data_IF_730059124960
#
_entry.id   IF_730059124960
#
_cell.length_a   1.000
_cell.length_b   1.000
_cell.length_c   1.000
_cell.angle_alpha   90.00
_cell.angle_beta   90.00
_cell.angle_gamma   90.00
#
_symmetry.space_group_name_H-M   'P 1'
#
loop_
_entity.id
_entity.type
_entity.pdbx_description
1 polymer ?
#
# COMPACT_ATOMS: atom_id res chain seq x y z
N UNK A 1 -8.61 -20.93 9.68
CA UNK A 1 -9.19 -20.03 8.56
C UNK A 1 -7.52 -19.56 8.76
N UNK A 2 -7.49 -18.76 7.29
CA UNK A 2 -6.08 -18.23 7.17
C UNK A 2 -6.48 -16.67 8.04
N UNK A 3 -5.79 -16.30 8.87
CA UNK A 3 -5.46 -15.05 9.72
C UNK A 3 -5.80 -13.77 8.99
N UNK A 4 -7.18 -13.13 9.40
CA UNK A 4 -6.73 -11.58 8.78
C UNK A 4 -5.96 -10.51 9.21
N UNK A 5 -5.26 -10.02 8.39
CA UNK A 5 -4.39 -9.08 8.82
C UNK A 5 -4.95 -7.08 8.39
N UNK A 6 -5.71 -7.19 7.84
CA UNK A 6 -6.23 -5.88 7.05
C UNK A 6 -7.95 -6.12 7.12
N UNK A 7 -8.30 -5.37 7.73
CA UNK A 7 -10.15 -5.38 7.84
C UNK A 7 -10.72 -4.27 7.64
N UNK A 8 -10.88 -3.84 6.07
CA UNK A 8 -12.05 -2.81 5.90
C UNK A 8 -13.71 -2.50 5.51
N UNK A 9 -14.13 -2.17 6.47
CA UNK A 9 -15.70 -2.42 6.73
C UNK A 9 -16.15 -1.04 6.44
N UNK A 10 -17.33 -1.31 4.88
CA UNK A 10 -18.28 0.22 4.74
C UNK A 10 -17.19 1.28 4.76
N UNK A 11 -15.94 1.11 4.29
CA UNK A 11 -15.60 2.65 3.97
C UNK A 11 -15.59 3.28 2.71
N UNK A 12 -16.25 4.63 3.13
CA UNK A 12 -16.78 6.28 2.81
C UNK A 12 -15.86 6.61 2.24
N UNK A 13 -15.67 7.23 1.09
CA UNK A 13 -15.19 8.92 1.27
C UNK A 13 -15.97 9.61 -0.22
N UNK A 14 -16.07 10.87 0.67
CA UNK A 14 -17.24 11.91 0.15
C UNK A 14 -16.19 13.15 0.30
N UNK A 15 -16.40 13.90 -0.98
CA UNK A 15 -15.66 15.12 -1.17
C UNK A 15 -16.70 16.12 -1.78
N UNK A 16 -17.23 16.65 -0.90
CA UNK A 16 -18.45 17.75 -1.30
C UNK A 16 -19.46 16.91 -1.59
N UNK A 17 -20.06 16.80 -2.81
CA UNK A 17 -21.00 16.54 -3.51
C UNK A 17 -20.58 15.25 -3.98
N UNK A 18 -19.26 14.85 -4.66
CA UNK A 18 -19.14 13.63 -5.05
C UNK A 18 -18.56 12.60 -4.06
N UNK A 19 -18.92 11.59 -4.25
CA UNK A 19 -18.93 9.78 -3.30
C UNK A 19 -17.67 9.42 -4.53
N UNK A 20 -16.21 9.24 -3.62
CA UNK A 20 -15.20 8.75 -4.59
C UNK A 20 -14.87 7.28 -4.56
N UNK A 21 -15.32 6.67 -2.96
CA UNK A 21 -15.55 5.39 -2.70
C UNK A 21 -16.77 5.38 -2.07
N UNK A 22 -17.20 4.39 -2.07
CA UNK A 22 -18.88 4.20 -1.34
C UNK A 22 -18.93 2.78 -0.83
N UNK A 23 -19.21 2.44 0.39
CA UNK A 23 -19.09 1.58 0.98
C UNK A 23 -18.52 0.18 0.54
N UNK A 24 -17.19 0.37 0.94
CA UNK A 24 -16.10 -0.52 0.40
C UNK A 24 -15.74 -1.42 1.41
N UNK A 25 -16.14 -2.91 1.15
CA UNK A 25 -15.58 -4.07 2.44
C UNK A 25 -14.65 -4.72 1.34
N UNK A 26 -13.16 -4.84 2.33
CA UNK A 26 -12.31 -5.73 1.48
C UNK A 26 -11.46 -6.44 2.80
N UNK A 27 -11.14 -7.50 2.90
CA UNK A 27 -9.95 -8.24 3.70
C UNK A 27 -8.82 -8.54 3.17
N UNK A 28 -7.79 -8.74 3.65
CA UNK A 28 -6.23 -8.95 3.35
C UNK A 28 -5.75 -10.06 4.50
N UNK A 29 -5.71 -11.42 4.12
CA UNK A 29 -5.00 -12.43 4.93
C UNK A 29 -3.65 -12.51 4.94
N UNK A 30 -3.31 -12.74 5.91
CA UNK A 30 -2.20 -13.18 5.99
C UNK A 30 -0.82 -13.85 4.97
N UNK A 31 0.01 -13.47 4.53
CA UNK A 31 0.91 -13.89 3.14
C UNK A 31 -0.23 -14.01 2.41
N UNK A 32 -1.26 -13.26 1.87
CA UNK A 32 -2.28 -13.13 0.59
C UNK A 32 -1.37 -11.75 -0.24
N UNK A 33 -1.29 -12.38 -1.59
CA UNK A 33 -0.87 -10.38 -2.59
C UNK A 33 -2.35 -10.44 -2.90
N UNK A 34 -2.80 -9.30 -2.50
CA UNK A 34 -3.88 -9.33 -3.02
C UNK A 34 -4.39 -7.80 -4.17
N UNK A 35 -4.54 -7.71 -5.41
CA UNK A 35 -4.66 -6.72 -6.05
C UNK A 35 -6.28 -5.95 -5.81
N UNK A 36 -6.41 -4.80 -6.38
CA UNK A 36 -7.41 -3.46 -5.69
C UNK A 36 -7.44 -2.62 -7.64
N UNK A 37 -7.87 -3.56 -8.15
CA UNK A 37 -8.30 -3.14 -9.90
C UNK A 37 -8.93 -2.08 -10.23
N UNK A 38 -9.36 -2.02 -11.37
CA UNK A 38 -10.48 -0.86 -11.84
C UNK A 38 -10.12 0.01 -12.64
N UNK A 39 -10.68 0.89 -13.04
CA UNK A 39 -10.76 1.65 -14.37
C UNK A 39 -9.87 3.03 -13.64
N UNK A 40 -9.37 4.06 -14.76
CA UNK A 40 -9.10 4.84 -14.33
C UNK A 40 -10.25 5.99 -13.53
N UNK A 41 -10.02 6.32 -12.49
CA UNK A 41 -11.10 7.39 -11.77
C UNK A 41 -11.88 6.60 -10.69
N UNK A 42 -12.10 5.14 -11.28
CA UNK A 42 -12.69 4.09 -10.07
C UNK A 42 -12.51 4.12 -8.38
N UNK A 43 -11.66 5.12 -7.95
CA UNK A 43 -11.80 5.70 -6.39
C UNK A 43 -10.24 4.96 -5.86
N UNK A 44 -9.32 3.66 -6.69
CA UNK A 44 -8.27 2.87 -5.76
C UNK A 44 -7.52 3.59 -5.17
N UNK A 45 -6.51 4.56 -5.62
CA UNK A 45 -5.92 5.56 -4.97
C UNK A 45 -6.43 6.17 -3.50
N UNK A 46 -7.68 6.59 -3.82
CA UNK A 46 -8.58 7.22 -2.84
C UNK A 46 -8.59 6.13 -1.98
N UNK A 47 -8.90 4.66 -1.42
CA UNK A 47 -9.11 3.80 -1.08
C UNK A 47 -7.75 3.27 -0.02
N UNK A 48 -6.72 3.47 -1.31
CA UNK A 48 -5.24 3.74 -0.56
C UNK A 48 -4.98 4.45 0.88
N UNK A 49 -5.95 5.93 0.16
CA UNK A 49 -5.09 7.01 1.07
C UNK A 49 -5.92 7.06 2.60
N UNK A 50 -7.03 6.53 2.27
CA UNK A 50 -7.54 6.08 3.60
C UNK A 50 -7.15 4.81 4.30
N UNK A 51 -6.80 3.75 3.70
CA UNK A 51 -5.63 2.73 4.53
C UNK A 51 -4.77 3.12 5.09
N UNK A 52 -3.97 4.08 4.34
CA UNK A 52 -2.74 4.66 5.40
C UNK A 52 -3.16 5.99 5.93
N UNK A 53 -4.28 6.32 6.12
CA UNK A 53 -4.54 7.29 7.30
C UNK A 53 -4.15 8.80 6.25
N UNK A 54 -3.81 8.90 4.93
CA UNK A 54 -3.37 10.25 4.34
C UNK A 54 -4.78 10.81 4.74
N UNK A 55 -5.88 10.27 4.47
CA UNK A 55 -7.51 10.57 4.53
C UNK A 55 -8.05 9.96 5.64
N UNK A 56 -9.04 10.14 6.49
CA UNK A 56 -9.76 9.76 7.22
C UNK A 56 -11.18 9.58 6.39
N UNK A 57 -11.40 8.51 6.33
CA UNK A 57 -13.08 7.78 6.10
C UNK A 57 -13.88 8.97 5.80
N UNK A 58 -14.67 9.35 5.38
CA UNK A 58 -16.14 10.11 5.79
C UNK A 58 -17.19 9.02 7.09
N UNK A 59 -16.86 7.78 5.95
CA UNK A 59 -17.82 6.70 7.18
C UNK A 59 -17.11 5.48 7.00
N UNK A 60 -16.61 4.78 8.34
CA UNK A 60 -16.37 3.73 8.42
C UNK A 60 -15.53 3.15 8.71
N UNK A 61 -15.09 2.05 8.93
CA UNK A 61 -13.77 1.69 9.70
C UNK A 61 -13.12 0.46 9.05
N UNK A 62 -11.56 0.59 9.46
CA UNK A 62 -10.59 0.07 9.26
C UNK A 62 -9.30 -0.49 9.97
N UNK A 63 -9.51 -1.93 10.56
CA UNK A 63 -8.53 -2.26 11.41
C UNK A 63 -7.26 -3.39 11.08
N UNK A 64 -6.47 -3.21 11.52
CA UNK A 64 -5.15 -3.69 11.04
C UNK A 64 -4.73 -4.63 12.29
N UNK A 65 -4.89 -6.18 12.14
CA UNK A 65 -4.43 -7.45 12.97
C UNK A 65 -5.49 -6.69 14.19
N UNK A 66 -6.58 -6.86 14.17
CA UNK A 66 -7.54 -6.81 14.77
C UNK A 66 -8.10 -5.11 15.97
N UNK A 67 -6.61 -4.51 15.57
CA UNK A 67 -6.51 -3.05 16.38
C UNK A 67 -7.72 -2.48 15.49
N UNK A 68 -8.09 -1.18 15.79
CA UNK A 68 -9.03 -0.35 14.91
C UNK A 68 -7.92 1.15 14.70
N UNK A 69 -7.74 1.17 13.28
CA UNK A 69 -6.75 2.17 13.01
C UNK A 69 -7.40 3.44 12.73
N UNK A 70 -8.77 3.30 12.18
CA UNK A 70 -9.29 4.32 11.78
C UNK A 70 -10.70 4.10 11.78
N UNK A 71 -11.80 4.90 12.64
CA UNK A 71 -13.20 5.01 12.47
C UNK A 71 -13.62 6.03 12.65
N UNK A 72 -14.49 6.09 11.55
CA UNK A 72 -15.23 7.40 11.64
C UNK A 72 -16.80 7.60 10.74
N UNK A 73 -17.67 8.73 11.24
CA UNK A 73 -18.64 8.99 10.61
C UNK A 73 -19.17 10.29 10.40
N UNK A 74 -20.15 10.62 9.07
CA UNK A 74 -20.03 12.09 8.87
C UNK A 74 -20.25 12.66 10.26
N UNK A 75 -19.98 14.15 10.29
CA UNK A 75 -19.77 15.23 11.32
C UNK A 75 -20.15 16.53 10.69
N UNK A 76 -21.03 17.58 11.16
CA UNK A 76 -21.55 18.54 11.29
C UNK A 76 -22.33 18.53 9.74
N UNK A 77 -22.00 19.68 8.98
CA UNK A 77 -22.30 19.65 7.42
C UNK A 77 -22.63 18.31 6.85
N UNK A 78 -21.70 17.48 7.09
CA UNK A 78 -21.55 16.34 6.50
C UNK A 78 -22.67 15.76 6.69
N UNK A 79 -23.31 15.77 8.06
CA UNK A 79 -24.33 14.74 8.20
C UNK A 79 -25.54 14.82 7.45
N UNK A 80 -25.66 15.84 6.87
CA UNK A 80 -27.17 16.45 6.12
C UNK A 80 -26.95 16.28 4.36
N UNK A 81 -25.64 16.60 4.23
CA UNK A 81 -25.34 16.12 2.73
C UNK A 81 -24.44 14.69 2.27
N UNK A 82 -24.44 13.54 3.50
CA UNK A 82 -23.69 12.65 3.35
C UNK A 82 -25.17 11.64 1.92
N UNK A 83 -24.14 11.29 1.28
CA UNK A 83 -24.66 10.51 0.11
C UNK A 83 -23.66 9.07 0.19
N UNK A 84 -23.57 8.36 0.92
CA UNK A 84 -22.79 7.07 1.29
C UNK A 84 -23.69 6.18 1.99
N UNK A 85 -23.77 5.32 1.73
CA UNK A 85 -24.70 3.93 2.56
C UNK A 85 -24.19 3.89 3.96
N UNK A 86 -24.78 3.12 5.12
CA UNK A 86 -24.31 2.70 6.19
C UNK A 86 -24.36 4.36 7.39
N UNK A 87 -25.36 5.35 7.08
CA UNK A 87 -25.18 6.18 8.14
C UNK A 87 -25.60 6.02 9.61
N UNK A 88 -25.07 6.33 10.26
CA UNK A 88 -25.31 6.14 11.79
C UNK A 88 -24.84 4.59 12.47
N UNK A 89 -24.07 3.68 11.78
CA UNK A 89 -23.72 2.53 12.21
C UNK A 89 -22.23 2.78 12.91
N UNK A 90 -21.45 3.79 12.60
CA UNK A 90 -20.41 3.80 13.29
C UNK A 90 -20.54 5.60 14.88
N UNK A 91 -20.25 5.24 15.43
CA UNK A 91 -20.35 6.35 16.58
C UNK A 91 -18.92 6.70 17.51
N UNK A 92 -17.86 5.72 16.75
CA UNK A 92 -16.17 6.59 17.30
C UNK A 92 -15.74 7.57 16.03
N UNK A 93 -14.98 8.00 16.97
CA UNK A 93 -13.86 9.14 15.75
C UNK A 93 -12.30 8.45 16.58
N UNK A 94 -11.54 7.84 15.72
CA UNK A 94 -10.73 7.12 16.38
C UNK A 94 -9.71 7.42 14.24
N UNK A 95 -8.57 8.18 14.72
CA UNK A 95 -7.49 8.52 13.41
C UNK A 95 -6.48 8.52 13.86
N UNK A 96 -5.93 7.47 13.24
CA UNK A 96 -4.48 7.32 13.43
C UNK A 96 -3.50 8.03 12.16
N UNK A 97 -2.45 8.95 12.20
CA UNK A 97 -1.54 9.04 11.23
C UNK A 97 -0.70 8.51 10.65
N UNK A 98 -0.15 8.99 9.47
CA UNK A 98 0.38 7.80 8.77
C UNK A 98 1.93 7.22 9.42
N UNK A 99 2.71 7.94 10.34
CA UNK A 99 3.27 7.44 10.84
C UNK A 99 2.96 6.75 12.15
N UNK A 100 1.64 6.83 12.88
CA UNK A 100 1.63 5.52 13.81
C UNK A 100 1.00 4.57 12.87
N UNK A 101 0.11 4.59 11.99
CA UNK A 101 -0.01 3.21 10.69
C UNK A 101 1.42 2.57 10.71
N UNK A 102 2.22 2.94 10.07
CA UNK A 102 3.61 2.74 9.86
C UNK A 102 4.48 2.36 11.13
N UNK A 103 4.05 2.29 12.15
CA UNK A 103 4.53 2.12 13.64
C UNK A 103 3.50 0.48 14.04
N UNK A 104 2.55 0.08 13.15
CA UNK A 104 1.65 -0.60 13.22
C UNK A 104 2.15 -1.95 12.50
N UNK A 105 3.27 -1.25 11.59
CA UNK A 105 3.62 -2.66 10.32
C UNK A 105 3.09 -2.28 9.31
N UNK A 106 2.56 -1.47 8.49
CA UNK A 106 2.11 -1.13 7.22
C UNK A 106 2.74 -0.30 6.29
N UNK A 107 3.81 -0.55 5.52
CA UNK A 107 4.18 0.60 4.60
C UNK A 107 3.73 0.64 2.97
N UNK A 108 4.00 1.93 2.55
CA UNK A 108 3.72 2.19 1.22
C UNK A 108 4.36 2.19 0.01
N UNK A 109 4.73 2.16 -0.61
CA UNK A 109 5.60 2.98 -2.08
C UNK A 109 4.10 3.57 -2.39
N UNK A 110 4.92 4.60 -3.34
CA UNK A 110 3.97 5.77 -4.27
C UNK A 110 4.47 5.72 -5.64
N UNK A 111 2.87 5.72 -6.46
CA UNK A 111 2.87 5.71 -8.27
C UNK A 111 4.20 6.53 -8.56
N UNK A 112 4.33 8.22 -7.75
CA UNK A 112 6.08 8.31 -8.00
C UNK A 112 6.88 8.07 -7.15
N UNK A 113 8.10 7.62 -7.82
CA UNK A 113 8.96 7.55 -6.93
C UNK A 113 9.56 8.37 -5.76
N UNK A 114 9.17 8.20 -4.74
CA UNK A 114 9.71 8.75 -3.62
C UNK A 114 11.30 8.96 -3.23
N UNK A 115 12.44 9.06 -3.28
CA UNK A 115 13.62 8.44 -3.14
C UNK A 115 14.24 10.57 -2.41
N UNK A 116 15.24 10.08 -1.53
CA UNK A 116 15.93 10.86 -1.33
C UNK A 116 17.62 11.25 -2.50
N UNK A 117 17.26 11.94 -3.54
CA UNK A 117 17.47 11.71 -4.73
C UNK A 117 19.12 12.44 -4.71
N UNK A 118 19.31 12.91 -3.77
CA UNK A 118 20.64 13.54 -3.27
C UNK A 118 21.37 12.55 -2.68
N UNK A 119 20.86 11.53 -2.07
CA UNK A 119 21.90 11.05 -1.22
C UNK A 119 22.16 9.54 -1.76
N UNK A 120 22.75 8.44 -0.99
CA UNK A 120 23.26 7.25 -1.56
C UNK A 120 21.96 6.26 -1.73
N UNK A 121 22.05 5.15 -2.20
CA UNK A 121 21.48 4.20 -2.20
C UNK A 121 21.21 3.35 -0.67
N UNK A 122 22.19 3.78 -0.04
CA UNK A 122 22.23 2.90 1.26
C UNK A 122 22.00 4.24 2.18
N UNK A 123 22.24 5.38 2.17
CA UNK A 123 21.50 6.16 3.09
C UNK A 123 20.03 6.09 3.10
N UNK A 124 19.57 6.18 1.59
CA UNK A 124 18.15 5.80 1.36
C UNK A 124 17.51 5.09 2.32
N UNK A 125 17.74 3.65 2.43
CA UNK A 125 17.36 2.73 3.59
C UNK A 125 17.91 2.86 4.50
N UNK A 126 18.98 3.51 5.23
CA UNK A 126 19.28 3.64 6.62
C UNK A 126 18.61 5.01 7.11
N UNK A 127 18.15 5.42 6.69
CA UNK A 127 17.32 6.93 7.02
C UNK A 127 15.89 5.88 7.57
N UNK A 128 15.40 5.18 6.82
CA UNK A 128 13.95 4.39 6.82
C UNK A 128 14.33 3.86 8.15
N UNK A 129 15.24 2.72 8.04
CA UNK A 129 15.50 2.65 9.48
C UNK A 129 15.90 2.69 10.60
N UNK A 130 15.71 4.16 10.55
CA UNK A 130 15.60 4.90 12.06
C UNK A 130 14.16 5.34 12.85
N UNK A 131 13.35 4.98 11.97
CA UNK A 131 11.81 4.60 12.30
C UNK A 131 11.75 3.75 13.65
N UNK A 132 12.20 3.01 13.50
CA UNK A 132 12.64 1.72 14.42
C UNK A 132 13.76 1.83 15.48
N UNK A 133 14.43 3.22 15.55
CA UNK A 133 15.30 3.06 16.41
C UNK A 133 14.75 4.01 17.39
N UNK A 134 15.12 3.18 19.18
CA UNK A 134 14.85 3.57 20.56
C UNK A 134 15.29 5.11 20.70
N UNK A 135 16.40 4.96 19.51
CA UNK A 135 17.10 6.72 20.17
C UNK A 135 16.57 7.71 20.63
N UNK A 136 16.81 8.09 21.44
CA UNK A 136 16.05 9.53 21.85
C UNK A 136 17.06 11.05 21.62
N UNK A 137 17.05 12.32 21.59
CA UNK A 137 17.83 12.86 21.28
C UNK A 137 19.20 13.35 22.82
N UNK A 138 18.93 12.86 23.91
CA UNK A 138 19.84 12.41 25.10
C UNK A 138 20.50 11.37 24.68
N UNK A 139 20.09 10.57 23.91
CA UNK A 139 20.88 9.41 23.62
C UNK A 139 21.99 9.64 22.74
N UNK A 140 20.97 10.00 21.28
CA UNK A 140 21.96 10.86 20.16
C UNK A 140 23.30 11.47 20.58
N UNK A 141 22.91 12.58 21.77
CA UNK A 141 23.73 13.69 21.80
C UNK A 141 25.00 13.07 22.08
N UNK A 142 25.29 11.86 23.11
CA UNK A 142 25.93 11.20 24.46
C UNK A 142 26.88 9.98 23.14
N UNK A 143 26.40 10.13 22.37
CA UNK A 143 26.87 8.77 21.41
C UNK A 143 26.74 7.25 22.30
N UNK A 144 25.92 6.96 22.51
CA UNK A 144 25.71 5.86 23.55
C UNK A 144 25.03 4.89 22.63
N UNK A 145 24.52 5.49 21.45
CA UNK A 145 23.92 3.82 20.17
C UNK A 145 24.89 3.24 19.16
N UNK A 146 26.26 3.45 19.45
CA UNK A 146 26.99 3.42 18.43
C UNK A 146 26.86 1.38 18.20
N UNK A 147 26.37 0.60 18.87
CA UNK A 147 25.84 -0.29 18.50
C UNK A 147 24.95 -0.39 17.86
N UNK A 148 23.55 0.32 18.04
CA UNK A 148 21.99 0.17 17.66
C UNK A 148 22.65 0.70 15.79
N UNK A 149 23.84 2.03 15.87
CA UNK A 149 23.46 2.33 14.69
C UNK A 149 24.58 1.17 13.96
N UNK A 150 25.77 0.95 14.64
CA UNK A 150 26.62 -0.40 13.70
C UNK A 150 25.43 -1.78 13.40
N UNK A 151 24.40 -1.93 13.92
CA UNK A 151 23.34 -3.00 13.83
C UNK A 151 22.62 -2.75 12.84
N UNK A 152 21.66 -1.16 12.27
CA UNK A 152 21.48 -0.81 11.24
C UNK A 152 22.28 -0.74 10.40
N UNK A 153 23.54 -0.11 10.50
CA UNK A 153 24.31 -0.61 9.08
C UNK A 153 24.41 -1.35 8.76
N UNK A 154 24.53 -2.90 9.32
CA UNK A 154 25.00 -4.16 9.21
C UNK A 154 23.34 -4.99 8.08
N UNK A 155 21.81 -4.46 9.33
CA UNK A 155 20.74 -4.64 8.61
C UNK A 155 20.39 -4.09 7.15
N UNK A 156 20.74 -2.64 6.56
CA UNK A 156 20.93 -1.63 5.76
C UNK A 156 21.56 -2.64 4.67
N UNK A 157 22.92 -3.61 4.82
CA UNK A 157 23.49 -3.88 3.69
C UNK A 157 23.11 -5.39 3.34
N UNK A 158 22.56 -5.27 4.43
CA UNK A 158 21.92 -7.20 4.04
C UNK A 158 20.19 -7.14 3.47
N UNK A 159 19.93 -5.67 3.75
CA UNK A 159 18.37 -5.66 2.65
C UNK A 159 19.10 -5.11 1.30
N UNK A 160 19.72 -4.08 1.19
CA UNK A 160 20.49 -4.31 0.34
C UNK A 160 20.56 -5.21 -1.02
N UNK A 161 21.78 -6.47 -0.46
CA UNK A 161 22.03 -7.48 -0.89
C UNK A 161 20.34 -8.08 -1.19
N UNK A 162 19.59 -8.91 -0.67
CA UNK A 162 18.61 -9.11 -0.68
C UNK A 162 17.76 -8.81 -2.02
N UNK A 163 17.54 -7.17 -2.33
CA UNK A 163 16.88 -7.20 -3.14
C UNK A 163 17.86 -6.30 -4.21
N UNK A 164 18.97 -6.63 -4.44
CA UNK A 164 20.31 -6.52 -5.18
C UNK A 164 20.43 -5.56 -5.98
N UNK A 165 20.51 -4.75 -4.63
CA UNK A 165 21.13 -3.49 -4.96
C UNK A 165 22.60 -2.85 -3.75
N UNK A 166 23.44 -4.16 -3.42
CA UNK A 166 24.50 -4.12 -2.52
C UNK A 166 25.56 -3.23 -3.71
N UNK A 167 25.97 -3.66 -4.82
CA UNK A 167 26.86 -3.16 -5.37
C UNK A 167 26.92 -1.61 -5.86
N UNK A 168 25.32 -0.88 -6.20
CA UNK A 168 25.18 -0.08 -6.23
C UNK A 168 24.95 1.15 -4.94
N UNK A 169 25.55 0.66 -3.43
CA UNK A 169 25.29 0.93 -2.64
C UNK A 169 25.77 2.39 -1.93
N UNK A 170 27.10 2.66 -2.99
CA UNK A 170 27.67 4.34 -2.53
C UNK A 170 27.25 4.88 -3.61
N UNK A 171 25.98 4.51 -5.03
CA UNK A 171 25.90 6.10 -5.72
C UNK A 171 24.69 5.86 -5.46
N UNK A 172 24.32 7.43 -6.01
CA UNK A 172 23.51 8.60 -5.68
C UNK A 172 22.20 8.34 -5.94
N UNK A 173 20.92 7.77 -5.49
CA UNK A 173 19.53 7.44 -6.18
C UNK A 173 19.27 7.79 -7.02
N UNK A 174 19.38 8.90 -7.42
CA UNK A 174 18.88 9.71 -8.82
C UNK A 174 19.81 9.56 -10.44
N UNK A 175 20.90 8.53 -9.92
CA UNK A 175 21.93 8.58 -10.94
C UNK A 175 21.31 6.28 -11.09
N UNK A 176 20.68 5.76 -10.56
CA UNK A 176 20.12 4.57 -11.00
C UNK A 176 19.11 4.76 -11.78
N UNK A 177 19.17 3.77 -12.73
CA UNK A 177 18.04 3.36 -13.98
C UNK A 177 16.78 3.19 -13.46
N UNK A 178 15.31 3.97 -13.86
CA UNK A 178 14.38 3.66 -13.48
C UNK A 178 13.49 1.94 -12.29
N UNK A 179 13.94 0.98 -13.20
CA UNK A 179 13.78 -0.12 -12.05
C UNK A 179 14.97 -0.40 -10.79
N UNK A 180 15.59 -0.23 -10.86
CA UNK A 180 16.26 0.17 -9.72
C UNK A 180 16.04 1.08 -8.97
N UNK A 181 15.87 2.28 -9.07
CA UNK A 181 14.83 3.23 -8.07
C UNK A 181 14.06 2.59 -7.41
N UNK A 182 12.76 1.93 -8.57
CA UNK A 182 11.75 1.43 -8.12
C UNK A 182 12.34 0.21 -7.19
N UNK A 183 13.02 -0.59 -7.11
CA UNK A 183 13.54 -1.37 -6.26
C UNK A 183 14.29 -0.79 -4.97
N UNK A 184 14.79 0.34 -4.87
CA UNK A 184 15.63 1.03 -4.07
C UNK A 184 14.27 1.15 -3.14
N UNK A 185 12.73 2.40 -3.71
CA UNK A 185 11.83 2.85 -2.84
C UNK A 185 11.41 1.43 -2.61
N UNK A 186 11.12 0.49 -3.07
CA UNK A 186 10.65 -0.97 -1.91
C UNK A 186 11.27 -1.24 -1.35
N UNK A 187 12.44 -1.07 -0.81
CA UNK A 187 13.23 -1.42 0.13
C UNK A 187 13.20 -0.40 1.17
N UNK A 188 13.41 0.58 1.11
CA UNK A 188 12.76 2.07 1.88
C UNK A 188 11.44 1.10 2.87
N UNK A 189 10.63 0.75 2.14
CA UNK A 189 9.06 0.09 2.40
C UNK A 189 9.69 -1.04 3.61
N UNK A 190 10.52 -1.91 3.22
CA UNK A 190 10.97 -3.02 3.95
C UNK A 190 12.16 -2.95 4.82
N UNK A 191 12.55 -1.80 5.22
CA UNK A 191 13.68 -0.86 5.73
C UNK A 191 13.15 -0.44 7.32
N UNK A 192 11.61 -0.40 7.03
CA UNK A 192 10.65 -0.27 8.48
C UNK A 192 10.08 -2.03 8.94
N UNK A 193 10.55 -2.78 8.15
CA UNK A 193 9.93 -4.39 8.53
C UNK A 193 8.39 -4.07 8.68
N UNK A 194 7.85 -3.74 7.71
CA UNK A 194 6.38 -3.87 7.64
C UNK A 194 5.74 -5.78 7.49
N UNK A 195 4.37 -5.55 7.96
CA UNK A 195 3.70 -7.32 8.06
C UNK A 195 3.12 -6.88 6.62
N UNK A 196 2.33 -5.86 6.11
CA UNK A 196 2.02 -5.22 5.09
C UNK A 196 2.50 -4.11 4.19
N UNK A 197 2.65 -4.71 2.63
CA UNK A 197 3.48 -3.75 1.79
C UNK A 197 2.16 -3.27 0.98
N UNK A 198 1.61 -2.08 1.12
CA UNK A 198 1.25 -1.38 0.06
C UNK A 198 1.94 -1.06 -1.32
N UNK A 199 1.89 -0.85 -2.21
CA UNK A 199 2.02 -1.04 -3.59
C UNK A 199 1.28 -0.59 -4.50
N UNK A 200 1.58 0.65 -4.98
CA UNK A 200 0.62 1.53 -6.10
C UNK A 200 1.59 2.19 -7.25
N UNK A 201 0.73 1.43 -7.82
CA UNK A 201 0.98 0.81 -9.90
C UNK A 201 2.78 0.92 -9.47
N UNK A 202 3.55 -0.01 -9.35
CA UNK A 202 4.71 -0.43 -9.21
C UNK A 202 5.27 -0.42 -10.52
N UNK A 203 4.51 -0.94 -11.49
CA UNK A 203 4.97 -1.47 -12.82
C UNK A 203 4.64 0.66 -13.69
N UNK A 204 4.35 1.36 -13.18
CA UNK A 204 4.04 2.41 -14.09
C UNK A 204 5.13 2.90 -14.43
N UNK A 205 5.02 3.08 -16.35
CA UNK A 205 6.34 3.13 -17.14
C UNK A 205 7.05 2.32 -16.92
N UNK A 206 7.07 1.16 -16.48
CA UNK A 206 7.86 0.03 -16.95
C UNK A 206 7.62 -0.65 -18.54
N UNK A 207 8.76 -0.94 -19.27
CA UNK A 207 8.05 -1.97 -20.12
C UNK A 207 7.76 -3.46 -19.66
N UNK A 208 7.60 -4.73 -20.35
CA UNK A 208 7.15 -5.23 -20.58
C UNK A 208 7.58 -6.46 -19.55
N UNK A 209 9.65 -6.37 -19.75
CA UNK A 209 10.54 -6.86 -19.47
C UNK A 209 10.64 -7.12 -17.90
N UNK A 210 10.64 -5.27 -18.07
CA UNK A 210 11.19 -5.15 -16.87
C UNK A 210 9.83 -5.04 -15.90
N UNK A 211 8.22 -5.23 -16.31
CA UNK A 211 6.86 -5.67 -15.57
C UNK A 211 7.43 -7.27 -15.35
N UNK A 212 7.95 -8.14 -16.11
CA UNK A 212 8.14 -9.72 -15.50
C UNK A 212 9.07 -9.34 -14.44
N UNK A 213 10.33 -9.13 -14.57
CA UNK A 213 11.31 -8.69 -13.56
C UNK A 213 11.07 -8.04 -12.64
N UNK A 214 10.23 -7.37 -12.48
CA UNK A 214 9.12 -6.33 -11.10
C UNK A 214 8.27 -7.75 -10.48
N UNK A 215 7.88 -8.52 -11.11
CA UNK A 215 6.76 -9.37 -10.75
C UNK A 215 7.35 -10.52 -10.12
N UNK A 216 8.76 -10.92 -10.42
CA UNK A 216 9.56 -11.72 -10.04
C UNK A 216 10.12 -11.56 -8.55
N UNK A 217 10.41 -10.02 -8.45
CA UNK A 217 11.04 -9.44 -7.78
C UNK A 217 10.13 -9.30 -5.88
N UNK A 218 8.40 -9.10 -6.82
CA UNK A 218 7.95 -8.65 -5.68
C UNK A 218 7.30 -10.61 -5.09
N UNK A 219 7.11 -11.37 -5.62
CA UNK A 219 7.14 -12.65 -5.35
C UNK A 219 8.27 -13.00 -3.98
N UNK A 220 9.55 -12.55 -4.46
CA UNK A 220 10.61 -13.31 -4.01
C UNK A 220 10.53 -12.62 -2.55
N UNK A 221 10.33 -11.20 -2.30
CA UNK A 221 10.57 -9.91 -1.55
C UNK A 221 8.82 -10.83 -0.30
N UNK A 222 8.19 -10.53 -1.19
CA UNK A 222 6.84 -11.64 -0.03
C UNK A 222 7.54 -12.71 0.55
N UNK A 223 8.00 -13.74 -0.30
CA UNK A 223 8.42 -14.88 0.28
C UNK A 223 9.51 -14.57 1.60
N UNK A 224 11.17 -13.97 1.37
CA UNK A 224 12.20 -13.86 1.59
C UNK A 224 11.62 -13.22 2.87
N UNK A 225 10.66 -12.17 2.95
CA UNK A 225 10.62 -11.47 4.30
C UNK A 225 9.17 -11.89 5.09
N UNK A 226 8.19 -12.39 4.79
CA UNK A 226 6.69 -12.99 4.84
C UNK A 226 5.93 -12.21 5.23
N UNK A 227 5.93 -11.64 3.84
CA UNK A 227 4.99 -10.44 3.59
C UNK A 227 3.15 -11.07 3.28
N UNK A 228 2.84 -9.68 3.68
CA UNK A 228 1.62 -9.91 2.96
C UNK A 228 1.51 -8.57 1.95
N UNK A 229 0.81 -8.84 0.93
CA UNK A 229 1.06 -7.45 -0.38
C UNK A 229 -0.65 -7.15 -0.46
N UNK A 230 -0.93 -5.54 -0.48
CA UNK A 230 -2.02 -5.44 -0.99
C UNK A 230 -1.01 -4.25 -2.15
N UNK A 231 -2.13 -4.41 -3.36
CA UNK A 231 -1.31 -4.21 -4.71
C UNK A 231 -2.19 -3.03 -5.42
N UNK A 232 -1.84 -1.94 -5.67
CA UNK A 232 -3.32 -1.17 -6.85
C UNK A 232 -2.28 -1.50 -8.41
N UNK A 233 -2.85 -1.97 -9.48
CA UNK A 233 -2.19 -1.95 -10.45
C UNK A 233 -3.19 -1.91 -11.59
N UNK A 234 -2.76 -1.41 -13.03
CA UNK A 234 -3.90 -1.54 -13.86
C UNK A 234 -3.19 -2.38 -15.50
N UNK A 235 -1.57 -2.74 -15.04
CA UNK A 235 -0.70 -4.06 -15.57
C UNK A 235 -1.51 -4.96 -15.35
N UNK A 236 -2.60 -5.68 -16.21
CA UNK A 236 -3.33 -6.65 -16.02
C UNK A 236 -2.84 -8.16 -15.89
N UNK A 237 -1.27 -8.10 -16.90
CA UNK A 237 -0.20 -9.52 -17.14
C UNK A 237 0.52 -9.21 -15.40
N UNK A 238 0.72 -8.38 -15.11
CA UNK A 238 1.40 -8.30 -13.59
C UNK A 238 0.45 -9.16 -12.35
N UNK A 239 -0.86 -8.13 -12.84
CA UNK A 239 -2.29 -8.56 -11.44
C UNK A 239 -2.42 -10.19 -11.64
N UNK A 240 -2.21 -11.06 -12.77
CA UNK A 240 -2.74 -12.55 -12.89
C UNK A 240 -1.80 -13.24 -12.57
N UNK A 241 -0.34 -12.80 -12.63
CA UNK A 241 0.45 -13.72 -12.64
C UNK A 241 0.68 -13.70 -11.18
N UNK A 242 0.80 -12.79 -10.24
CA UNK A 242 1.17 -12.46 -8.48
C UNK A 242 -0.20 -12.40 -7.70
N UNK A 243 -1.45 -12.47 -7.91
CA UNK A 243 -1.98 -12.07 -6.91
C UNK A 243 -2.90 -13.65 -6.69
N UNK A 244 -3.32 -13.49 -5.56
CA UNK A 244 -4.10 -14.56 -5.09
C UNK A 244 -5.16 -14.58 -5.16
N UNK A 245 -5.95 -13.04 -4.91
CA UNK A 245 -7.14 -12.76 -5.00
C UNK A 245 -7.40 -11.22 -5.17
N UNK A 246 -8.45 -10.97 -6.23
CA UNK A 246 -8.53 -9.51 -6.59
C UNK A 246 -9.88 -8.92 -6.30
N UNK A 247 -9.77 -7.66 -5.80
CA UNK A 247 -10.84 -7.05 -5.75
C UNK A 247 -11.11 -5.96 -7.23
N UNK A 248 -12.15 -5.53 -7.64
CA UNK A 248 -12.33 -4.71 -8.84
C UNK A 248 -13.57 -3.54 -8.34
N UNK A 249 -13.00 -2.62 -8.15
CA UNK A 249 -14.11 -1.35 -8.17
C UNK A 249 -14.49 -0.98 -9.94
N UNK A 250 -15.41 -0.39 -9.55
CA UNK A 250 -15.89 0.73 -10.59
C UNK A 250 -16.99 1.92 -9.77
N UNK A 251 -16.55 2.84 -10.17
CA UNK A 251 -16.92 4.05 -9.79
C UNK A 251 -17.26 4.54 -8.36
N UNK A 252 -16.27 3.65 -7.58
CA UNK A 252 -15.73 3.80 -6.05
C UNK A 252 -16.68 2.83 -5.54
N UNK A 253 -17.36 1.71 -6.45
CA UNK A 253 -18.24 0.66 -5.84
C UNK A 253 -17.15 -1.12 -5.85
N UNK A 254 -17.37 -1.58 -5.02
CA UNK A 254 -17.02 -2.65 -5.41
C UNK A 254 -18.12 -3.53 -6.37
N UNK A 255 -17.30 -4.38 -7.18
CA UNK A 255 -18.56 -5.05 -9.07
C UNK A 255 -18.14 -6.02 -8.83
N UNK A 256 -17.06 -6.91 -8.32
CA UNK A 256 -16.62 -7.60 -8.50
C UNK A 256 -15.46 -8.43 -7.38
N UNK A 257 -14.80 -9.51 -6.64
CA UNK A 257 -13.76 -10.39 -6.21
C UNK A 257 -13.76 -11.43 -6.87
N UNK A 258 -12.48 -12.22 -6.44
CA UNK A 258 -11.83 -13.76 -6.95
C UNK A 258 -10.92 -14.01 -6.88
N UNK A 259 -10.69 -15.26 -7.70
CA UNK A 259 -9.25 -15.61 -8.08
C UNK A 259 -8.81 -14.84 -9.46
N UNK A 260 -7.03 -14.75 -9.65
CA UNK A 260 -7.07 -14.13 -11.27
C UNK A 260 -8.30 -14.66 -12.23
N UNK A 261 -8.56 -16.10 -12.34
CA UNK A 261 -9.12 -16.92 -13.09
C UNK A 261 -10.88 -16.45 -13.40
N UNK A 262 -11.27 -16.47 -12.65
CA UNK A 262 -12.70 -15.82 -12.10
C UNK A 262 -12.58 -14.27 -12.51
N UNK A 263 -11.95 -13.26 -11.77
CA UNK A 263 -11.72 -12.08 -12.44
C UNK A 263 -12.00 -11.73 -14.11
N UNK A 264 -10.81 -12.23 -14.61
CA UNK A 264 -10.73 -12.13 -15.72
C UNK A 264 -11.42 -12.49 -16.86
N UNK A 265 -13.03 -13.66 -15.90
CA UNK A 265 -13.65 -14.19 -16.93
C UNK A 265 -15.45 -12.99 -16.62
N UNK A 266 -14.92 -12.69 -15.70
CA UNK A 266 -16.04 -11.56 -14.90
C UNK A 266 -17.17 -10.88 -16.56
N UNK A 267 -18.35 -11.04 -16.66
CA UNK A 267 -18.64 -10.29 -17.27
C UNK A 267 -18.89 -8.65 -16.68
N UNK A 268 -19.34 -8.34 -15.93
CA UNK A 268 -19.05 -7.04 -15.31
C UNK A 268 -17.86 -6.05 -15.18
N UNK A 269 -16.83 -7.34 -15.21
CA UNK A 269 -15.51 -6.62 -15.43
C UNK A 269 -14.65 -6.13 -16.36
N UNK A 270 -14.81 -6.95 -17.61
CA UNK A 270 -14.68 -6.67 -19.33
C UNK A 270 -15.55 -5.59 -19.26
N UNK A 271 -16.80 -5.46 -19.13
CA UNK A 271 -17.54 -4.19 -18.85
C UNK A 271 -17.20 -2.87 -18.98
N UNK A 272 -16.89 -2.99 -17.55
CA UNK A 272 -16.30 -2.15 -17.01
C UNK A 272 -14.81 -1.33 -17.70
N UNK A 273 -13.65 -2.51 -18.08
CA UNK A 273 -12.61 -2.10 -18.57
C UNK A 273 -13.35 -1.47 -20.21
N UNK A 274 -14.43 -2.02 -20.97
CA UNK A 274 -14.19 -1.38 -22.50
C UNK A 274 -15.47 -0.55 -22.38
N UNK A 275 -15.75 -0.16 -21.54
CA UNK A 275 -16.88 1.40 -21.67
C UNK A 275 -17.86 0.78 -21.65
N UNK A 276 -18.32 -0.48 -22.36
CA UNK A 276 -19.59 -0.82 -22.33
C UNK A 276 -20.62 -0.71 -21.30
N UNK A 277 -21.62 0.67 -20.89
CA UNK A 277 -22.26 0.33 -20.23
C UNK A 277 -23.58 -0.58 -20.72
N UNK A 278 -23.91 -2.05 -19.59
CA UNK A 278 -24.94 -2.65 -20.08
C UNK A 278 -26.14 -1.30 -20.11
N UNK A 279 -26.85 -1.73 -21.16
CA UNK A 279 -28.44 -0.70 -21.16
C UNK A 279 -29.44 -1.76 -20.64
N UNK A 280 -29.93 -1.12 -19.42
CA UNK A 280 -31.15 -1.96 -18.66
C UNK A 280 -32.40 -1.29 -19.35
#
# INVERSE_FOLDING_TARGET
>A
MAENVLHVENMTMQFGGVVAVNNLSLDVNRGEIVALIGPNGAGKTTAFNMITGVYAPTNGKISFKGEVMLENHPQGKMVKNYLGENDGRYDKIIVKTPDQITNLGIARTFQNIRLFKSLTVFDNVLIARHMRSKANVFSATFCLNKKEEQENRKKTLELLRMVGLEKEKDEIASSLPYGKQRRLEIARALATEPELLLLDEPAAGMNPQETDELSEFILKIKNDFHLTVLVIEHHMELIMSISDRIYVLDFGKLIAQGTPEVIQNDPKVISAYLGVQEDE
#
